data_IF_700228856917
#
_entry.id   IF_700228856917
#
_cell.length_a   1.000
_cell.length_b   1.000
_cell.length_c   1.000
_cell.angle_alpha   90.00
_cell.angle_beta   90.00
_cell.angle_gamma   90.00
#
_symmetry.space_group_name_H-M   'P 1'
#
loop_
_entity.id
_entity.type
_entity.pdbx_description
1 polymer ?
#
# COMPACT_ATOMS: atom_id res chain seq x y z
N UNK A 1 -17.28 15.19 43.96
CA UNK A 1 -16.33 14.63 44.02
C UNK A 1 -15.88 13.42 43.16
N UNK A 2 -15.30 13.80 41.81
CA UNK A 2 -14.77 12.89 40.82
C UNK A 2 -15.64 12.23 39.60
N UNK A 3 -16.43 12.60 38.75
CA UNK A 3 -15.86 12.80 37.67
C UNK A 3 -14.84 10.94 37.19
N UNK A 4 -15.37 10.01 36.22
CA UNK A 4 -15.22 9.50 35.64
C UNK A 4 -15.96 9.26 34.27
N UNK A 5 -15.65 10.27 33.11
CA UNK A 5 -16.46 10.30 31.72
C UNK A 5 -15.40 9.42 30.93
N UNK A 6 -15.55 8.10 30.91
CA UNK A 6 -15.02 7.64 30.02
C UNK A 6 -14.48 7.99 28.66
N UNK A 7 -13.15 8.39 28.64
CA UNK A 7 -12.75 9.08 26.82
C UNK A 7 -13.66 8.00 25.59
N UNK A 8 -14.60 8.37 25.36
CA UNK A 8 -15.00 7.25 23.82
C UNK A 8 -13.99 7.58 22.99
N UNK A 9 -13.16 6.70 22.88
CA UNK A 9 -12.17 5.84 21.93
C UNK A 9 -12.95 6.51 20.35
N UNK A 10 -12.21 7.57 19.52
CA UNK A 10 -12.92 7.50 18.35
C UNK A 10 -12.93 6.83 17.36
N UNK A 11 -13.97 5.89 17.12
CA UNK A 11 -14.07 4.95 16.18
C UNK A 11 -14.09 5.21 14.65
N UNK A 12 -12.47 4.96 14.32
CA UNK A 12 -11.92 5.16 12.80
C UNK A 12 -13.17 4.71 11.90
N UNK A 13 -13.96 5.41 11.21
CA UNK A 13 -14.13 4.73 9.86
C UNK A 13 -14.85 3.66 9.86
N UNK A 14 -16.00 2.99 10.22
CA UNK A 14 -16.69 1.82 9.47
C UNK A 14 -16.88 2.71 7.94
N UNK A 15 -16.34 2.28 7.38
CA UNK A 15 -16.83 2.53 5.77
C UNK A 15 -18.21 1.87 5.78
N UNK A 16 -18.77 2.75 5.16
CA UNK A 16 -20.58 2.13 5.00
C UNK A 16 -20.44 0.87 3.85
N UNK A 17 -20.45 0.01 4.69
CA UNK A 17 -19.89 -1.01 3.98
C UNK A 17 -21.95 -1.59 3.68
N UNK A 18 -22.41 -1.10 3.19
CA UNK A 18 -24.32 -1.71 2.67
C UNK A 18 -23.89 -3.20 2.00
N UNK A 19 -24.53 -4.36 3.12
CA UNK A 19 -24.34 -5.79 2.69
C UNK A 19 -25.67 -6.05 1.46
N UNK A 20 -24.90 -5.66 0.63
CA UNK A 20 -25.60 -5.69 -0.81
C UNK A 20 -24.35 -6.92 -1.73
N UNK A 21 -24.70 -7.77 -2.66
CA UNK A 21 -23.71 -8.29 -3.50
C UNK A 21 -22.63 -7.29 -3.83
N UNK A 22 -21.27 -7.47 -3.62
CA UNK A 22 -19.76 -6.71 -4.14
C UNK A 22 -20.79 -5.60 -5.10
N UNK A 23 -21.02 -4.29 -5.26
CA UNK A 23 -20.90 -3.73 -6.42
C UNK A 23 -19.64 -2.83 -6.31
N UNK A 24 -18.63 -3.15 -7.27
CA UNK A 24 -17.53 -3.64 -7.55
C UNK A 24 -16.85 -2.15 -8.34
N UNK A 25 -16.43 -0.87 -7.23
CA UNK A 25 -16.33 0.28 -7.49
C UNK A 25 -15.38 0.41 -9.17
N UNK A 26 -16.20 1.55 -9.54
CA UNK A 26 -15.40 1.74 -11.02
C UNK A 26 -13.90 1.56 -10.96
N UNK A 27 -13.09 1.69 -9.91
CA UNK A 27 -11.57 1.57 -10.01
C UNK A 27 -11.42 -0.02 -9.45
N UNK A 28 -11.62 -0.33 -9.20
CA UNK A 28 -12.06 -1.85 -8.62
C UNK A 28 -11.63 -2.97 -9.73
N UNK A 29 -13.22 -2.06 -11.00
CA UNK A 29 -13.38 -2.90 -12.23
C UNK A 29 -11.92 -2.73 -13.10
N UNK A 30 -11.25 -1.28 -13.65
CA UNK A 30 -10.40 -0.75 -13.74
C UNK A 30 -9.33 -2.02 -13.63
N UNK A 31 -8.80 -1.69 -12.00
CA UNK A 31 -7.78 -2.44 -11.57
C UNK A 31 -7.78 -4.30 -12.41
N UNK A 32 -8.76 -4.60 -12.06
CA UNK A 32 -8.91 -6.02 -12.45
C UNK A 32 -8.90 -6.43 -13.65
N UNK A 33 -9.54 -5.27 -14.59
CA UNK A 33 -9.20 -5.37 -15.87
C UNK A 33 -7.70 -5.77 -16.41
N UNK A 34 -6.90 -4.39 -16.13
CA UNK A 34 -5.38 -4.54 -15.73
C UNK A 34 -4.74 -5.75 -15.07
N UNK A 35 -5.15 -6.30 -14.22
CA UNK A 35 -5.04 -7.80 -13.90
C UNK A 35 -5.39 -8.83 -15.05
N UNK A 36 -6.08 -8.91 -15.32
CA UNK A 36 -6.77 -9.98 -16.32
C UNK A 36 -5.98 -9.85 -17.71
N UNK A 37 -5.28 -8.73 -17.95
CA UNK A 37 -4.93 -8.58 -19.47
C UNK A 37 -3.32 -8.75 -18.54
N UNK A 38 -2.86 -8.33 -17.83
CA UNK A 38 -1.58 -9.00 -17.29
C UNK A 38 -1.47 -10.50 -17.28
N UNK A 39 -2.32 -11.30 -16.69
CA UNK A 39 -2.50 -12.33 -16.48
C UNK A 39 -2.65 -13.28 -17.56
N UNK A 40 -3.63 -12.85 -18.87
CA UNK A 40 -3.55 -13.36 -20.27
C UNK A 40 -2.44 -13.28 -20.74
N UNK A 41 -1.56 -12.67 -20.68
CA UNK A 41 -0.38 -12.30 -21.51
C UNK A 41 1.07 -13.35 -21.26
N UNK A 42 1.18 -13.16 -19.43
CA UNK A 42 1.92 -13.73 -18.65
C UNK A 42 1.74 -15.70 -19.24
N UNK A 43 0.14 -16.10 -19.09
CA UNK A 43 -0.18 -17.32 -19.91
C UNK A 43 -0.20 -17.42 -21.22
N UNK A 44 -0.31 -16.86 -22.16
CA UNK A 44 0.09 -17.09 -23.63
C UNK A 44 1.42 -16.36 -23.60
N UNK A 45 2.09 -16.37 -22.88
CA UNK A 45 3.59 -16.18 -23.22
C UNK A 45 4.53 -17.86 -22.56
N UNK A 46 4.01 -18.58 -21.56
CA UNK A 46 3.89 -19.57 -21.37
C UNK A 46 3.10 -21.07 -22.10
N UNK A 47 2.36 -20.67 -22.71
CA UNK A 47 1.49 -21.56 -23.41
C UNK A 47 2.61 -21.61 -24.36
N UNK A 48 2.90 -20.61 -25.21
CA UNK A 48 3.75 -20.30 -26.39
C UNK A 48 5.01 -20.90 -26.03
N UNK A 49 6.18 -20.64 -25.20
CA UNK A 49 7.31 -21.40 -24.87
C UNK A 49 6.96 -23.00 -24.79
N UNK A 50 5.88 -23.41 -24.06
CA UNK A 50 5.47 -24.69 -24.11
C UNK A 50 5.52 -25.44 -25.50
N UNK A 51 4.69 -24.39 -26.47
CA UNK A 51 4.41 -25.10 -28.00
C UNK A 51 6.08 -25.13 -29.02
N UNK A 52 6.80 -24.00 -28.34
CA UNK A 52 8.16 -23.96 -28.95
C UNK A 52 8.74 -25.11 -28.50
N UNK A 53 8.44 -25.32 -27.13
CA UNK A 53 9.81 -26.63 -27.06
C UNK A 53 8.83 -27.79 -26.98
N UNK A 54 7.39 -27.94 -27.10
CA UNK A 54 7.12 -29.35 -28.13
C UNK A 54 7.52 -29.70 -29.28
N UNK A 55 7.24 -28.22 -30.09
CA UNK A 55 7.36 -28.12 -31.73
C UNK A 55 8.84 -28.72 -31.74
N UNK A 56 9.88 -28.11 -31.37
CA UNK A 56 11.32 -28.46 -31.63
C UNK A 56 11.47 -29.68 -30.92
N UNK A 57 10.85 -30.39 -29.76
CA UNK A 57 11.19 -31.73 -29.14
C UNK A 57 10.64 -32.76 -30.21
N UNK A 58 9.42 -32.51 -30.64
CA UNK A 58 9.00 -33.57 -31.72
C UNK A 58 9.27 -33.74 -33.42
N UNK A 59 9.54 -32.20 -33.71
CA UNK A 59 9.74 -32.22 -35.06
C UNK A 59 11.67 -32.32 -35.65
N UNK A 60 12.18 -32.04 -34.65
CA UNK A 60 14.11 -31.89 -34.87
C UNK A 60 14.57 -32.47 -34.22
N UNK A 61 15.49 -32.82 -34.84
CA UNK A 61 16.64 -33.95 -34.00
C UNK A 61 17.65 -33.46 -33.11
N UNK A 62 17.20 -32.02 -32.50
CA UNK A 62 17.47 -31.51 -31.14
C UNK A 62 19.07 -30.59 -31.51
N UNK A 63 19.65 -30.74 -32.46
CA UNK A 63 21.00 -30.16 -32.88
C UNK A 63 21.00 -29.23 -33.34
N UNK A 64 22.02 -28.20 -33.33
CA UNK A 64 22.05 -27.20 -33.82
C UNK A 64 21.72 -26.08 -32.93
N UNK A 65 20.90 -24.74 -34.40
CA UNK A 65 20.21 -24.20 -33.79
C UNK A 65 18.74 -24.49 -32.82
N UNK A 66 18.14 -25.60 -33.29
CA UNK A 66 17.09 -25.98 -32.70
C UNK A 66 17.25 -26.14 -31.41
N UNK A 67 18.46 -27.13 -30.69
CA UNK A 67 18.70 -27.79 -30.09
C UNK A 67 18.87 -26.32 -29.16
N UNK A 68 19.23 -25.28 -28.92
CA UNK A 68 19.92 -24.37 -28.54
C UNK A 68 18.41 -23.27 -28.24
N UNK A 69 17.11 -23.51 -28.90
CA UNK A 69 16.01 -22.87 -28.98
C UNK A 69 15.33 -23.74 -28.12
N UNK A 70 14.97 -25.22 -28.46
CA UNK A 70 14.61 -25.99 -27.38
C UNK A 70 14.88 -26.17 -25.68
N UNK A 71 16.35 -25.83 -25.18
CA UNK A 71 16.70 -25.72 -24.31
C UNK A 71 16.57 -24.40 -23.74
N UNK A 72 16.48 -23.28 -24.11
CA UNK A 72 15.99 -21.53 -24.10
C UNK A 72 14.19 -21.84 -24.08
N UNK A 73 13.56 -22.87 -24.43
CA UNK A 73 12.14 -22.54 -24.23
C UNK A 73 11.81 -23.28 -23.49
N UNK A 74 12.73 -24.60 -22.91
CA UNK A 74 12.65 -25.13 -21.62
C UNK A 74 12.82 -24.65 -19.90
N UNK A 75 14.15 -23.59 -20.54
CA UNK A 75 14.31 -23.24 -19.32
C UNK A 75 13.12 -21.76 -18.86
N UNK A 76 12.73 -21.36 -20.08
CA UNK A 76 11.59 -20.37 -19.96
C UNK A 76 10.05 -20.87 -19.68
N UNK A 77 9.72 -22.01 -19.74
CA UNK A 77 8.67 -22.84 -19.40
C UNK A 77 9.03 -23.23 -17.81
N UNK A 78 9.98 -24.11 -17.38
CA UNK A 78 10.54 -24.48 -16.05
C UNK A 78 10.46 -22.67 -15.13
N UNK A 79 11.39 -21.56 -15.37
CA UNK A 79 11.69 -20.55 -15.19
C UNK A 79 10.06 -19.92 -14.38
N UNK A 80 9.24 -19.95 -15.24
CA UNK A 80 8.02 -19.51 -15.52
C UNK A 80 6.84 -19.81 -13.80
N UNK A 81 7.11 -21.34 -14.10
CA UNK A 81 6.68 -22.69 -13.38
C UNK A 81 7.33 -21.98 -12.06
N UNK A 82 8.34 -21.82 -11.89
CA UNK A 82 9.07 -21.48 -10.86
C UNK A 82 9.12 -20.11 -9.98
N UNK A 83 8.26 -19.29 -10.80
CA UNK A 83 8.41 -17.91 -10.57
C UNK A 83 6.80 -17.48 -9.48
N UNK A 84 6.04 -18.50 -10.53
CA UNK A 84 4.50 -19.16 -9.71
C UNK A 84 4.91 -19.77 -8.30
N UNK A 85 5.40 -20.43 -8.42
CA UNK A 85 5.95 -21.21 -7.11
C UNK A 85 5.95 -20.14 -5.91
N UNK A 86 7.53 -19.37 -6.24
CA UNK A 86 8.01 -18.62 -5.42
C UNK A 86 7.21 -17.49 -4.83
N UNK A 87 6.27 -16.68 -5.36
CA UNK A 87 5.58 -15.84 -5.39
C UNK A 87 4.77 -16.37 -4.84
N UNK A 88 3.82 -17.58 -4.93
CA UNK A 88 2.43 -18.45 -4.15
C UNK A 88 3.19 -18.77 -2.57
N UNK A 89 4.19 -19.50 -2.64
CA UNK A 89 5.13 -19.60 -1.56
C UNK A 89 5.48 -18.74 -0.42
N UNK A 90 5.71 -17.35 -0.78
CA UNK A 90 5.83 -16.01 0.20
C UNK A 90 4.23 -15.92 1.19
N UNK A 91 3.35 -16.04 0.28
CA UNK A 91 1.89 -15.90 0.82
C UNK A 91 1.29 -17.13 1.26
N UNK A 92 0.97 -18.19 0.54
CA UNK A 92 0.66 -19.52 0.85
C UNK A 92 1.20 -20.58 0.38
N UNK A 93 0.77 -21.91 0.99
CA UNK A 93 1.47 -22.77 0.61
C UNK A 93 1.35 -23.55 -0.70
N UNK A 94 2.38 -23.49 -1.95
CA UNK A 94 2.23 -23.55 -2.96
C UNK A 94 1.96 -25.35 -3.26
N UNK A 95 0.91 -25.67 -3.63
CA UNK A 95 0.09 -27.24 -3.61
C UNK A 95 -0.42 -27.43 -2.72
N UNK A 96 -0.78 -27.03 -1.44
CA UNK A 96 -1.60 -27.00 -0.22
C UNK A 96 -1.12 -27.85 0.50
N UNK A 97 0.36 -28.44 0.39
CA UNK A 97 1.33 -29.34 1.29
C UNK A 97 1.43 -28.01 2.49
N UNK A 98 1.51 -28.86 3.74
CA UNK A 98 2.10 -28.17 4.59
C UNK A 98 3.87 -27.91 4.96
N UNK A 99 4.83 -27.60 4.07
CA UNK A 99 6.14 -27.93 4.25
C UNK A 99 6.35 -27.24 5.21
N UNK A 100 7.53 -27.31 6.31
CA UNK A 100 7.68 -26.81 7.23
C UNK A 100 8.87 -25.18 6.32
N UNK A 101 8.76 -24.20 6.48
CA UNK A 101 9.32 -23.21 6.18
C UNK A 101 9.08 -22.56 5.03
N UNK A 102 7.89 -22.83 4.75
CA UNK A 102 7.08 -22.02 3.41
C UNK A 102 6.10 -21.38 4.14
N UNK A 103 5.38 -20.25 3.60
CA UNK A 103 4.38 -19.03 4.05
C UNK A 103 5.31 -18.26 5.22
N UNK A 104 6.61 -17.64 4.88
CA UNK A 104 7.72 -16.34 5.52
C UNK A 104 6.54 -15.83 6.24
N UNK A 105 5.97 -14.80 5.29
CA UNK A 105 5.13 -13.68 5.72
C UNK A 105 3.60 -14.19 6.87
N UNK A 106 3.18 -14.89 6.63
CA UNK A 106 1.72 -14.94 7.61
C UNK A 106 2.52 -15.25 8.98
N UNK A 107 3.70 -15.96 8.92
CA UNK A 107 4.07 -16.24 10.41
C UNK A 107 5.26 -15.13 11.23
N UNK A 108 5.72 -14.01 10.39
CA UNK A 108 6.23 -12.97 10.83
C UNK A 108 5.67 -11.75 11.22
N UNK A 109 4.07 -11.69 10.30
CA UNK A 109 3.22 -10.55 10.57
C UNK A 109 3.54 -9.43 11.27
N UNK A 110 3.47 -9.78 12.75
CA UNK A 110 3.64 -9.54 14.14
C UNK A 110 5.09 -8.75 14.26
N UNK A 111 5.52 -9.84 13.83
CA UNK A 111 6.95 -9.01 14.01
C UNK A 111 7.56 -8.04 13.23
N UNK A 112 7.34 -7.87 11.89
CA UNK A 112 7.37 -6.84 10.73
C UNK A 112 6.83 -5.55 11.34
N UNK A 113 5.38 -6.49 11.74
CA UNK A 113 4.85 -4.90 12.15
C UNK A 113 5.69 -3.85 13.18
N UNK A 114 5.55 -4.84 14.48
CA UNK A 114 6.32 -4.31 15.29
C UNK A 114 7.36 -3.46 14.97
N UNK A 115 8.64 -4.13 13.53
CA UNK A 115 9.60 -3.31 13.58
C UNK A 115 9.79 -1.97 12.62
N UNK A 116 8.43 -2.01 11.84
CA UNK A 116 7.66 -0.98 10.53
C UNK A 116 7.48 0.27 11.91
N UNK A 117 6.10 -0.21 13.15
CA UNK A 117 6.08 0.67 13.72
C UNK A 117 7.12 1.53 14.58
N UNK A 118 8.25 0.66 15.15
CA UNK A 118 9.61 1.21 15.79
C UNK A 118 10.51 1.69 14.60
N UNK A 119 10.29 1.51 13.55
CA UNK A 119 11.16 2.29 12.33
C UNK A 119 10.45 3.63 11.97
N UNK A 120 9.24 3.96 12.22
CA UNK A 120 8.64 5.12 11.49
C UNK A 120 8.57 5.57 13.12
N UNK A 121 8.30 5.07 14.04
CA UNK A 121 8.28 6.09 15.22
C UNK A 121 9.96 6.61 15.33
N UNK A 122 10.74 5.88 15.14
CA UNK A 122 12.59 6.47 15.23
C UNK A 122 12.62 7.40 14.31
N UNK A 123 12.46 7.13 13.13
CA UNK A 123 12.58 8.10 12.26
C UNK A 123 11.84 9.46 11.33
N UNK A 124 10.51 9.24 11.89
CA UNK A 124 9.30 10.30 11.52
C UNK A 124 8.85 11.02 13.02
N UNK A 125 9.11 10.15 13.75
CA UNK A 125 8.53 10.81 15.49
C UNK A 125 9.56 11.24 16.26
N UNK A 126 10.50 11.67 15.29
CA UNK A 126 11.67 12.35 16.15
C UNK A 126 10.88 13.92 16.32
N UNK A 127 10.88 14.45 17.43
CA UNK A 127 10.09 15.32 17.77
C UNK A 127 10.80 16.58 17.07
N UNK A 128 12.25 16.13 16.98
CA UNK A 128 13.32 17.18 16.73
C UNK A 128 12.68 17.71 14.56
N UNK A 129 12.51 16.38 13.60
CA UNK A 129 12.75 16.64 12.59
C UNK A 129 11.72 17.66 12.39
N UNK A 130 10.20 17.01 13.10
CA UNK A 130 8.72 17.94 13.37
C UNK A 130 9.12 19.43 13.50
N UNK A 131 9.72 19.74 14.81
CA UNK A 131 10.34 21.16 15.29
C UNK A 131 10.78 21.54 14.29
N UNK A 132 12.10 21.19 13.47
CA UNK A 132 12.50 21.93 12.50
C UNK A 132 11.92 22.21 11.18
N UNK A 133 10.98 21.50 10.64
CA UNK A 133 10.31 21.82 9.71
C UNK A 133 9.20 22.88 10.25
N UNK A 134 8.47 22.54 11.56
CA UNK A 134 7.66 23.84 12.12
C UNK A 134 8.08 24.92 12.09
N UNK A 135 9.96 25.57 12.45
CA UNK A 135 10.26 26.60 12.95
C UNK A 135 10.59 26.85 11.44
N UNK A 136 10.72 26.15 10.40
CA UNK A 136 11.19 26.37 8.80
C UNK A 136 9.57 26.99 7.97
N UNK A 137 8.82 26.61 8.70
CA UNK A 137 7.82 27.12 8.08
C UNK A 137 6.83 27.95 8.38
N UNK A 138 7.70 29.04 8.86
CA UNK A 138 7.84 30.73 9.11
C UNK A 138 6.08 31.12 9.52
N UNK A 139 5.27 30.06 9.70
CA UNK A 139 4.38 30.26 10.70
C UNK A 139 3.56 31.46 11.17
N UNK A 140 4.44 31.67 12.32
CA UNK A 140 4.38 32.98 13.12
C UNK A 140 4.72 34.31 12.19
N UNK A 141 5.39 34.18 10.93
CA UNK A 141 6.00 35.35 9.90
C UNK A 141 4.49 35.68 9.09
N UNK A 142 4.12 34.76 8.73
CA UNK A 142 2.87 34.38 7.91
C UNK A 142 1.63 34.46 8.60
N UNK A 143 1.42 34.16 9.53
CA UNK A 143 -0.01 34.80 10.85
C UNK A 143 0.52 36.21 10.76
N UNK A 144 1.90 37.23 11.05
CA UNK A 144 2.06 37.83 11.17
C UNK A 144 2.13 39.16 9.78
N UNK A 145 2.13 38.37 8.74
CA UNK A 145 1.75 38.95 7.68
C UNK A 145 -0.08 39.38 6.89
N UNK A 146 -0.53 38.10 7.51
CA UNK A 146 -2.31 37.52 7.57
C UNK A 146 -2.86 38.92 8.61
N UNK A 147 -2.09 39.01 9.94
CA UNK A 147 -2.63 40.04 10.59
C UNK A 147 -2.26 41.61 10.05
N UNK A 148 -1.55 41.64 9.37
CA UNK A 148 -0.53 42.68 8.72
C UNK A 148 -2.44 43.53 8.15
N UNK A 149 -2.83 43.22 7.42
CA UNK A 149 -3.78 42.99 6.39
C UNK A 149 -5.12 44.16 6.96
N UNK A 150 -5.43 44.97 6.77
CA UNK A 150 -6.43 45.71 7.40
C UNK A 150 -7.93 45.14 7.13
N UNK A 151 -8.11 44.08 6.22
CA UNK A 151 -9.35 43.95 6.16
C UNK A 151 -9.43 42.49 7.66
N UNK A 152 -8.20 42.09 7.85
CA UNK A 152 -7.99 40.97 8.83
C UNK A 152 -7.96 41.24 10.47
N UNK A 153 -7.20 42.79 10.45
CA UNK A 153 -7.40 42.53 11.87
C UNK A 153 -8.55 43.09 12.26
N UNK A 154 -9.52 43.86 11.78
CA UNK A 154 -10.93 44.42 12.03
C UNK A 154 -11.32 43.00 12.19
N UNK A 155 -11.36 41.95 11.95
CA UNK A 155 -12.14 40.40 12.45
C UNK A 155 -11.66 40.07 13.71
N UNK A 156 -10.08 40.29 13.96
CA UNK A 156 -9.96 39.73 14.77
C UNK A 156 -9.84 40.83 16.40
N UNK A 157 -10.12 41.83 16.03
CA UNK A 157 -10.33 43.10 16.95
C UNK A 157 -11.81 42.59 17.53
N UNK A 158 -12.64 42.49 16.46
CA UNK A 158 -14.30 42.55 16.27
C UNK A 158 -14.43 41.08 17.04
N UNK A 159 -13.46 39.98 17.06
CA UNK A 159 -13.70 38.73 17.80
C UNK A 159 -13.28 39.17 19.31
N UNK A 160 -12.12 39.86 19.20
CA UNK A 160 -11.80 39.89 20.95
C UNK A 160 -12.33 41.06 21.51
N UNK A 161 -12.90 41.98 20.98
CA UNK A 161 -13.76 42.76 21.94
C UNK A 161 -15.41 42.12 21.96
N UNK A 162 -15.87 41.47 21.20
CA UNK A 162 -17.24 40.19 21.85
C UNK A 162 -16.97 39.31 22.47
N UNK A 163 -15.32 38.39 22.85
CA UNK A 163 -15.24 37.84 23.58
C UNK A 163 -14.68 38.55 24.72
N UNK A 164 -14.40 40.28 25.33
CA UNK A 164 -13.94 40.67 26.07
C UNK A 164 -15.62 41.45 26.92
N UNK A 165 -16.30 41.73 25.56
CA UNK A 165 -17.99 42.01 26.49
C UNK A 165 -18.40 40.28 26.78
N UNK A 166 -18.22 39.04 26.61
CA UNK A 166 -18.70 37.90 27.01
C UNK A 166 -18.14 37.93 28.41
N UNK A 167 -16.97 38.11 28.81
CA UNK A 167 -16.05 37.73 29.94
C UNK A 167 -16.77 39.12 31.18
N UNK A 168 -16.97 40.27 30.96
CA UNK A 168 -17.43 41.38 31.44
C UNK A 168 -19.02 41.32 31.91
N UNK A 169 -19.40 40.60 31.04
CA UNK A 169 -20.70 40.38 31.44
C UNK A 169 -21.57 38.70 31.93
N UNK A 170 -20.42 38.67 32.74
CA UNK A 170 -20.87 37.12 33.46
C UNK A 170 -20.20 37.87 34.99
#
# INVERSE_FOLDING_TARGET
>A
MSIEKTPSVPRFGAGSGNGGPAELTPEDQERARGLKKMRTLALSLLILATLIFLSTHLFTDNTGVWGFVSRASEAAMIGAIADWFAVTALFRHPLGLPIPHTAIIPRKKDTLGASLSAFVAANFLHAEAVSTKIRSAEISHRAGKWLAKPANRDIVVDRAAGGLEYVLAR
#
